data_IF_981642051834
#
_entry.id   IF_981642051834
#
_cell.length_a   1.000
_cell.length_b   1.000
_cell.length_c   1.000
_cell.angle_alpha   90.00
_cell.angle_beta   90.00
_cell.angle_gamma   90.00
#
_symmetry.space_group_name_H-M   'P 1'
#
loop_
_entity.id
_entity.type
_entity.pdbx_description
1 polymer ?
#
# COMPACT_ATOMS: atom_id res chain seq x y z
N UNK A 1 -4.93 -1.50 -14.37
CA UNK A 1 -6.16 -1.94 -15.15
C UNK A 1 -6.87 -2.22 -15.28
N UNK A 2 -8.48 -1.86 -15.90
CA UNK A 2 -9.53 -2.29 -15.23
C UNK A 2 -9.82 -3.73 -16.14
N UNK A 3 -10.26 -4.66 -15.33
CA UNK A 3 -10.51 -6.45 -15.66
C UNK A 3 -11.86 -6.55 -16.99
N UNK A 4 -12.56 -5.48 -16.96
CA UNK A 4 -13.77 -5.18 -17.00
C UNK A 4 -13.53 -4.75 -18.93
N UNK A 5 -12.91 -3.77 -18.59
CA UNK A 5 -12.50 -3.08 -20.11
C UNK A 5 -11.57 -4.43 -21.11
N UNK A 6 -10.46 -5.01 -20.50
CA UNK A 6 -9.62 -5.66 -20.80
C UNK A 6 -10.29 -6.99 -21.59
N UNK A 7 -11.87 -7.32 -20.60
CA UNK A 7 -12.59 -8.36 -21.15
C UNK A 7 -13.23 -7.79 -22.07
N UNK A 8 -14.12 -6.61 -22.35
CA UNK A 8 -14.89 -6.02 -23.40
C UNK A 8 -14.12 -6.14 -24.78
N UNK A 9 -12.30 -5.80 -24.23
CA UNK A 9 -11.65 -5.62 -25.82
C UNK A 9 -10.95 -7.20 -25.99
N UNK A 10 -11.77 -8.34 -25.55
CA UNK A 10 -11.14 -10.10 -25.91
C UNK A 10 -9.86 -10.20 -25.64
N UNK A 11 -8.79 -8.86 -24.60
CA UNK A 11 -7.37 -9.21 -24.16
C UNK A 11 -7.61 -10.40 -22.97
N UNK A 12 -9.49 -10.23 -22.38
CA UNK A 12 -8.78 -10.98 -20.96
C UNK A 12 -10.41 -11.84 -21.42
N UNK A 13 -10.29 -12.89 -20.33
CA UNK A 13 -11.42 -14.26 -20.49
C UNK A 13 -12.51 -13.57 -19.74
N UNK A 14 -13.85 -13.31 -20.71
CA UNK A 14 -15.11 -12.93 -19.97
C UNK A 14 -15.49 -13.83 -18.99
N UNK A 15 -15.56 -15.39 -19.40
CA UNK A 15 -16.06 -16.56 -18.08
C UNK A 15 -15.21 -16.26 -16.98
N UNK A 16 -13.95 -16.27 -16.89
CA UNK A 16 -12.94 -15.45 -15.82
C UNK A 16 -13.10 -14.83 -15.18
N UNK A 17 -13.35 -13.59 -15.97
CA UNK A 17 -14.17 -12.06 -15.61
C UNK A 17 -14.85 -12.01 -14.47
N UNK A 18 -16.13 -13.05 -14.85
CA UNK A 18 -17.47 -12.99 -14.35
C UNK A 18 -17.35 -14.13 -12.81
N UNK A 19 -16.40 -15.00 -12.39
CA UNK A 19 -16.10 -16.05 -11.77
C UNK A 19 -15.18 -15.31 -10.95
N UNK A 20 -14.45 -14.17 -11.10
CA UNK A 20 -13.12 -13.30 -10.35
C UNK A 20 -13.88 -12.11 -9.69
N UNK A 21 -15.00 -11.56 -10.72
CA UNK A 21 -15.81 -10.71 -10.06
C UNK A 21 -17.14 -10.68 -9.08
N UNK A 22 -17.67 -11.82 -8.60
CA UNK A 22 -18.28 -12.60 -7.54
C UNK A 22 -18.02 -11.97 -6.17
N UNK A 23 -17.18 -10.97 -6.26
CA UNK A 23 -16.84 -10.67 -4.93
C UNK A 23 -15.41 -9.49 -4.88
N UNK A 24 -15.72 -8.12 -5.18
CA UNK A 24 -14.82 -6.87 -5.71
C UNK A 24 -14.50 -6.59 -4.54
N UNK A 25 -13.27 -6.56 -3.82
CA UNK A 25 -12.58 -6.10 -2.64
C UNK A 25 -11.80 -4.41 -3.07
N UNK A 26 -12.76 -3.54 -3.45
CA UNK A 26 -11.38 -2.39 -3.43
C UNK A 26 -10.72 -1.85 -2.07
N UNK A 27 -9.38 -2.19 -2.62
CA UNK A 27 -8.08 -1.53 -1.21
C UNK A 27 -7.85 -0.44 -1.59
N UNK A 28 -8.78 0.40 -0.92
CA UNK A 28 -8.07 1.96 -0.92
C UNK A 28 -6.68 2.31 -1.07
N UNK A 29 -6.27 3.27 -1.50
CA UNK A 29 -4.47 3.65 -1.57
C UNK A 29 -4.40 4.38 -0.33
N UNK A 30 -2.80 4.16 -0.10
CA UNK A 30 -2.34 4.88 1.18
C UNK A 30 -2.74 6.35 1.47
N UNK A 31 -2.66 7.07 0.34
CA UNK A 31 -3.38 8.24 0.83
C UNK A 31 -4.94 8.44 1.43
N UNK A 32 -5.46 7.56 1.16
CA UNK A 32 -6.82 7.71 0.90
C UNK A 32 -7.02 7.19 2.94
N UNK A 33 -6.52 6.47 3.52
CA UNK A 33 -6.22 5.67 4.84
C UNK A 33 -4.92 6.21 5.48
N UNK A 34 -4.68 7.51 5.73
CA UNK A 34 -3.33 8.19 6.28
C UNK A 34 -3.59 8.46 7.78
N UNK A 35 -4.23 7.46 8.42
CA UNK A 35 -3.89 7.08 9.54
C UNK A 35 -2.95 5.29 9.66
N UNK A 36 -3.35 4.58 8.76
CA UNK A 36 -2.51 3.52 8.60
C UNK A 36 -0.72 3.77 8.31
N UNK A 37 -0.39 4.82 8.16
CA UNK A 37 0.90 5.24 8.01
C UNK A 37 1.96 5.14 9.37
N UNK A 38 0.99 5.50 10.56
CA UNK A 38 1.93 5.65 11.62
C UNK A 38 2.37 4.41 11.77
N UNK A 39 1.14 3.24 12.11
CA UNK A 39 1.20 2.14 12.47
C UNK A 39 2.35 1.01 11.75
N UNK A 40 2.25 1.26 10.34
CA UNK A 40 3.27 1.09 9.25
C UNK A 40 4.34 1.71 9.35
N UNK A 41 4.77 2.49 9.78
CA UNK A 41 6.29 3.01 9.63
C UNK A 41 6.64 2.00 10.23
N UNK A 42 6.13 2.19 12.14
CA UNK A 42 6.69 1.56 12.87
C UNK A 42 6.86 0.25 12.59
N UNK A 43 6.09 -0.50 12.10
CA UNK A 43 6.39 -1.78 11.76
C UNK A 43 7.51 -1.99 10.98
N UNK A 44 7.68 -1.11 9.49
CA UNK A 44 8.98 -1.26 9.00
C UNK A 44 10.14 -1.17 9.45
N UNK A 45 10.17 0.25 10.35
CA UNK A 45 11.25 0.66 10.76
C UNK A 45 11.80 -0.37 11.70
N UNK A 46 10.77 -0.91 12.98
CA UNK A 46 11.22 -2.26 13.90
C UNK A 46 11.72 -3.90 12.85
N UNK A 47 10.93 -4.11 11.74
CA UNK A 47 11.10 -5.35 10.94
C UNK A 47 12.90 -4.77 9.82
N UNK A 48 13.19 -3.52 10.09
CA UNK A 48 14.43 -3.46 9.10
C UNK A 48 15.41 -2.85 10.39
N UNK A 49 14.92 -2.75 11.11
CA UNK A 49 16.12 -2.39 12.75
C UNK A 49 16.27 -3.88 12.99
N UNK A 50 15.86 -4.60 13.43
CA UNK A 50 15.67 -6.13 13.56
C UNK A 50 16.72 -6.90 12.15
N UNK A 51 16.81 -6.76 11.22
CA UNK A 51 16.92 -7.41 10.26
C UNK A 51 18.26 -6.84 9.61
N UNK A 52 19.20 -5.47 10.08
CA UNK A 52 20.39 -4.77 10.21
C UNK A 52 21.12 -5.40 11.51
N UNK A 53 20.06 -5.60 12.32
CA UNK A 53 21.00 -5.92 14.20
C UNK A 53 21.34 -4.83 14.45
N UNK A 54 20.68 -3.25 14.57
CA UNK A 54 20.67 -2.60 14.93
C UNK A 54 19.58 -1.82 15.85
N UNK A 55 19.40 -1.26 16.57
CA UNK A 55 17.69 -0.52 17.40
C UNK A 55 17.63 0.44 16.81
N UNK A 56 16.11 0.24 17.11
CA UNK A 56 15.17 1.49 16.59
C UNK A 56 15.03 2.65 16.91
N UNK A 57 15.69 3.61 15.30
CA UNK A 57 15.59 4.23 15.55
C UNK A 57 14.66 5.53 16.60
N UNK A 58 14.59 6.43 17.07
CA UNK A 58 13.40 7.24 17.21
C UNK A 58 12.87 8.42 16.21
N UNK A 59 11.92 8.71 15.85
CA UNK A 59 11.16 9.49 15.21
C UNK A 59 10.95 10.66 16.02
N UNK A 60 11.17 12.07 14.61
CA UNK A 60 10.28 13.22 14.99
C UNK A 60 8.86 13.42 15.20
N UNK A 61 8.81 14.24 16.09
CA UNK A 61 7.43 13.98 16.07
C UNK A 61 6.46 14.52 14.68
N UNK A 62 7.03 15.46 14.07
CA UNK A 62 6.48 16.46 12.72
C UNK A 62 6.85 15.17 11.62
N UNK A 63 8.08 13.82 11.75
CA UNK A 63 7.76 13.20 10.66
C UNK A 63 6.33 12.16 10.27
N UNK A 64 5.88 11.74 11.38
CA UNK A 64 4.60 11.56 11.01
C UNK A 64 3.23 12.07 10.26
N UNK A 65 3.06 13.69 10.92
CA UNK A 65 2.15 14.41 9.97
C UNK A 65 2.75 14.48 8.87
N UNK A 66 4.34 14.67 8.43
CA UNK A 66 4.61 14.83 7.22
C UNK A 66 4.48 13.22 6.05
N UNK A 67 4.66 12.66 6.53
CA UNK A 67 4.45 11.30 6.16
C UNK A 67 2.88 10.55 5.85
N UNK A 68 1.97 11.44 6.74
CA UNK A 68 0.76 11.00 6.54
C UNK A 68 0.08 12.14 5.53
N UNK A 69 0.42 13.48 5.24
CA UNK A 69 0.18 14.32 4.10
C UNK A 69 0.94 14.20 2.88
N UNK A 70 1.80 13.07 2.65
CA UNK A 70 2.20 12.42 1.73
C UNK A 70 1.27 11.75 0.43
N UNK A 71 1.72 11.83 -0.23
CA UNK A 71 1.13 11.04 -1.55
C UNK A 71 0.84 9.92 -2.06
N UNK A 72 1.91 9.17 -0.88
CA UNK A 72 2.66 7.92 -1.42
C UNK A 72 2.02 7.58 -3.31
N UNK A 73 2.28 7.44 -3.72
CA UNK A 73 1.99 7.13 -5.44
C UNK A 73 2.67 5.76 -5.68
N UNK A 74 3.98 5.11 -4.28
CA UNK A 74 4.31 3.75 -4.25
C UNK A 74 3.35 3.31 -3.24
N UNK A 75 2.53 3.40 -2.83
CA UNK A 75 1.15 2.80 -1.66
C UNK A 75 2.26 2.59 -0.60
N UNK A 76 1.89 1.28 0.23
CA UNK A 76 3.06 0.82 1.25
C UNK A 76 4.03 0.30 0.96
N UNK A 77 4.31 -0.15 -0.52
CA UNK A 77 5.81 -0.66 -0.94
C UNK A 77 6.91 0.89 -0.87
N UNK A 78 6.48 1.86 -1.03
CA UNK A 78 6.99 2.91 -1.40
C UNK A 78 7.72 3.19 0.27
N UNK A 79 6.63 3.12 1.01
CA UNK A 79 6.81 3.23 2.86
C UNK A 79 7.60 2.19 3.27
N UNK A 80 7.96 1.49 3.00
CA UNK A 80 8.71 0.17 3.53
C UNK A 80 10.03 0.27 2.74
N UNK A 81 10.38 1.13 1.70
CA UNK A 81 11.42 1.26 0.95
C UNK A 81 12.00 2.52 0.80
N UNK A 82 11.63 3.23 1.93
CA UNK A 82 12.14 4.34 2.37
C UNK A 82 12.78 4.13 3.25
#
# INVERSE_FOLDING_TARGET
HNLAELSEAGMFREDLYYRLNVLTLSIPPLRKRSNDVAPLLELFVAKHAQQLGIDKPEFDDGLVDALANYQWPGNMRQLDNM
#
